data_IF_802611989535
#
_entry.id   IF_802611989535
#
_cell.length_a   1.000
_cell.length_b   1.000
_cell.length_c   1.000
_cell.angle_alpha   90.00
_cell.angle_beta   90.00
_cell.angle_gamma   90.00
#
_symmetry.space_group_name_H-M   'P 1'
#
loop_
_entity.id
_entity.type
_entity.pdbx_description
1 polymer ?
#
# COMPACT_ATOMS: atom_id res chain seq x y z
N UNK A 1 29.37 0.64 4.03
CA UNK A 1 28.41 1.37 4.43
C UNK A 1 27.06 1.03 5.22
N UNK A 2 27.13 -1.14 4.88
CA UNK A 2 26.08 -1.52 6.13
C UNK A 2 26.23 -1.47 6.82
N UNK A 3 27.63 -1.62 7.66
CA UNK A 3 27.98 -1.41 9.37
C UNK A 3 27.34 -0.05 9.51
N UNK A 4 27.17 0.77 8.84
CA UNK A 4 26.28 2.35 9.59
C UNK A 4 25.06 1.97 9.55
N UNK A 5 24.36 1.67 8.56
CA UNK A 5 23.28 1.31 8.80
C UNK A 5 22.56 0.01 9.52
N UNK A 6 23.71 -0.55 10.63
CA UNK A 6 23.57 -1.57 11.51
C UNK A 6 23.29 -0.57 12.62
N UNK A 7 23.94 0.63 12.50
CA UNK A 7 24.17 1.34 13.80
C UNK A 7 23.01 2.30 14.33
N UNK A 8 22.23 2.33 15.16
CA UNK A 8 20.69 2.16 15.17
C UNK A 8 20.66 4.15 15.41
N UNK A 9 21.91 4.73 16.57
CA UNK A 9 22.19 6.06 16.37
C UNK A 9 22.23 6.69 14.90
N UNK A 10 23.30 6.43 14.19
CA UNK A 10 23.79 6.40 12.66
C UNK A 10 22.00 6.24 11.93
N UNK A 11 21.21 5.39 11.80
CA UNK A 11 20.16 4.79 10.83
C UNK A 11 19.29 6.46 11.41
N UNK A 12 18.84 6.32 12.59
CA UNK A 12 17.98 7.54 13.27
C UNK A 12 18.24 9.01 12.35
N UNK A 13 19.71 8.89 13.28
CA UNK A 13 19.47 10.32 12.83
C UNK A 13 20.19 10.67 10.91
N UNK A 14 20.59 9.82 10.35
CA UNK A 14 20.74 9.63 9.10
C UNK A 14 18.77 9.90 8.11
N UNK A 15 17.85 9.18 9.01
CA UNK A 15 16.70 9.99 8.82
C UNK A 15 15.71 10.99 8.73
N UNK A 16 16.33 11.21 10.10
CA UNK A 16 16.22 12.71 10.08
C UNK A 16 16.34 13.06 9.33
N UNK A 17 17.72 13.72 9.13
CA UNK A 17 18.78 14.81 8.65
C UNK A 17 18.11 14.79 7.19
N UNK A 18 17.71 13.70 6.65
CA UNK A 18 17.03 13.59 5.30
C UNK A 18 15.94 14.48 4.94
N UNK A 19 14.80 13.61 5.99
CA UNK A 19 13.27 14.68 5.90
C UNK A 19 13.43 15.97 6.35
N UNK A 20 14.42 16.74 6.45
CA UNK A 20 14.69 18.02 7.31
C UNK A 20 15.75 18.81 5.75
N UNK A 21 15.60 17.93 4.78
CA UNK A 21 15.67 18.71 3.52
C UNK A 21 14.60 18.93 3.04
N UNK A 22 14.51 20.24 1.99
CA UNK A 22 13.30 20.77 1.72
C UNK A 22 13.30 20.53 0.07
N UNK A 23 14.57 19.55 -0.47
CA UNK A 23 14.22 19.24 -1.88
C UNK A 23 14.01 17.37 -1.43
N UNK A 24 14.11 16.99 -0.34
CA UNK A 24 13.87 15.50 -0.45
C UNK A 24 12.02 15.60 0.06
N UNK A 25 11.49 15.22 -1.18
CA UNK A 25 10.17 14.68 -1.44
C UNK A 25 9.67 14.04 -0.93
N UNK A 26 8.07 14.07 -0.61
CA UNK A 26 7.63 12.64 -0.36
C UNK A 26 7.94 10.77 -1.20
N UNK A 27 8.18 11.42 -2.41
CA UNK A 27 8.67 10.22 -3.34
C UNK A 27 9.75 9.35 -2.51
N UNK A 28 10.46 10.40 -2.28
CA UNK A 28 12.31 10.26 -2.19
C UNK A 28 12.28 9.28 -0.59
N UNK A 29 11.13 10.12 0.30
CA UNK A 29 10.99 9.33 1.67
C UNK A 29 10.58 7.68 1.72
N UNK A 30 9.27 7.77 0.23
CA UNK A 30 8.72 6.91 0.35
C UNK A 30 10.00 5.25 0.06
N UNK A 31 10.50 6.20 -1.15
CA UNK A 31 11.54 5.11 -1.74
C UNK A 31 12.81 4.81 -0.90
N UNK A 32 13.19 5.43 0.22
CA UNK A 32 14.65 5.35 1.27
C UNK A 32 13.91 4.42 1.58
N UNK A 33 12.34 4.76 2.35
CA UNK A 33 11.95 3.86 3.48
C UNK A 33 11.66 2.08 2.49
N UNK A 34 11.43 1.82 1.42
CA UNK A 34 11.21 0.81 1.24
C UNK A 34 12.92 0.41 0.77
N UNK A 35 13.85 0.86 0.48
CA UNK A 35 15.00 0.91 0.46
C UNK A 35 15.62 0.50 1.45
N UNK A 36 15.55 0.90 2.71
CA UNK A 36 15.86 0.24 4.06
C UNK A 36 15.01 -0.91 4.17
N UNK A 37 14.02 -1.43 3.77
CA UNK A 37 12.96 -2.53 4.12
C UNK A 37 13.78 -3.67 3.71
N UNK A 38 14.47 -3.43 2.32
CA UNK A 38 15.33 -4.30 1.64
C UNK A 38 16.42 -4.92 2.31
N UNK A 39 17.18 -3.38 2.58
CA UNK A 39 18.50 -3.63 3.00
C UNK A 39 18.30 -4.59 4.26
N UNK A 40 17.10 -3.70 5.35
CA UNK A 40 17.15 -4.62 6.87
C UNK A 40 16.22 -5.78 6.51
N UNK A 41 16.20 -6.64 5.52
CA UNK A 41 15.43 -7.48 5.42
C UNK A 41 15.62 -8.90 6.84
N UNK A 42 16.97 -9.49 6.18
CA UNK A 42 17.89 -10.43 7.02
C UNK A 42 17.59 -9.87 8.63
N UNK A 43 17.12 -8.86 9.44
CA UNK A 43 17.09 -8.19 10.46
C UNK A 43 15.94 -7.39 11.08
N UNK A 44 14.75 -8.22 10.42
CA UNK A 44 14.01 -7.50 10.88
C UNK A 44 12.99 -7.05 12.64
N UNK A 45 13.81 -7.92 13.49
CA UNK A 45 13.77 -7.13 15.05
C UNK A 45 14.36 -6.10 14.98
N UNK A 46 15.62 -5.57 14.21
CA UNK A 46 16.57 -4.43 14.07
C UNK A 46 15.49 -3.24 13.35
N UNK A 47 15.04 -3.93 12.41
CA UNK A 47 14.20 -2.86 11.65
C UNK A 47 12.86 -2.37 12.27
N UNK A 48 12.60 -3.29 12.98
CA UNK A 48 11.36 -3.12 14.03
C UNK A 48 11.61 -2.22 14.54
N UNK A 49 13.00 -2.25 15.67
CA UNK A 49 12.98 -1.15 16.64
C UNK A 49 13.18 -0.04 15.87
N UNK A 50 14.06 0.08 14.94
CA UNK A 50 14.13 1.45 13.91
C UNK A 50 12.89 1.97 13.75
N UNK A 51 11.90 1.47 12.77
CA UNK A 51 10.35 1.99 12.93
C UNK A 51 9.91 2.18 14.34
N UNK A 52 9.76 1.51 15.77
CA UNK A 52 9.56 2.09 16.55
C UNK A 52 9.56 2.90 17.55
N UNK A 53 10.83 3.58 17.17
CA UNK A 53 11.55 4.73 17.79
C UNK A 53 11.29 6.05 16.41
N UNK A 54 11.34 5.76 15.18
CA UNK A 54 10.89 6.58 14.83
C UNK A 54 9.35 6.93 14.31
N UNK A 55 8.87 5.98 14.92
CA UNK A 55 6.88 6.48 15.38
C UNK A 55 7.06 6.91 16.37
N UNK A 56 7.87 7.15 17.72
CA UNK A 56 7.73 7.60 18.87
C UNK A 56 7.55 9.53 18.64
N UNK A 57 9.21 9.31 17.50
CA UNK A 57 9.42 10.76 17.39
C UNK A 57 8.51 11.28 16.27
N UNK A 58 7.73 10.47 15.37
CA UNK A 58 6.28 11.07 14.81
C UNK A 58 5.51 11.52 15.97
N UNK A 59 4.94 10.86 16.85
CA UNK A 59 3.97 11.18 17.85
C UNK A 59 4.50 12.20 18.60
N UNK A 60 5.91 12.83 18.77
CA UNK A 60 5.87 13.45 20.14
C UNK A 60 6.20 14.82 18.99
N UNK A 61 6.39 14.98 17.38
CA UNK A 61 6.74 15.78 16.75
C UNK A 61 4.82 16.29 15.97
N UNK A 62 4.10 15.37 16.06
CA UNK A 62 2.46 15.42 16.22
C UNK A 62 1.62 16.00 17.61
N UNK A 63 2.35 16.29 18.58
CA UNK A 63 2.32 16.18 20.02
C UNK A 63 1.09 17.06 19.46
N UNK A 64 1.25 18.74 18.94
CA UNK A 64 0.02 20.41 18.74
C UNK A 64 -0.47 19.79 17.82
N UNK A 65 -1.00 18.77 17.03
CA UNK A 65 -1.96 18.48 16.08
C UNK A 65 -3.34 17.70 16.74
N UNK A 66 -4.06 17.54 15.97
CA UNK A 66 -4.85 16.80 15.90
C UNK A 66 -5.10 15.58 16.05
N UNK A 67 -4.75 14.60 17.00
CA UNK A 67 -4.32 13.20 17.25
C UNK A 67 -5.31 12.05 16.45
N UNK A 68 -6.28 12.85 15.59
CA UNK A 68 -6.96 11.88 14.57
C UNK A 68 -6.73 12.40 13.22
N UNK A 69 -5.38 12.93 12.98
CA UNK A 69 -4.94 13.12 11.99
C UNK A 69 -3.41 12.54 11.94
N UNK A 70 -3.61 11.81 13.16
CA UNK A 70 -1.92 10.41 13.12
C UNK A 70 -2.20 9.40 11.89
N UNK A 71 -1.11 9.00 11.28
CA UNK A 71 -1.18 8.49 10.28
C UNK A 71 -2.35 8.32 9.05
N UNK A 72 -2.69 9.21 8.99
CA UNK A 72 -3.32 9.49 8.00
C UNK A 72 -2.97 9.40 6.73
N UNK A 73 -1.82 9.77 5.95
CA UNK A 73 -1.37 9.65 4.70
C UNK A 73 0.20 8.76 5.33
N UNK A 74 0.55 8.94 3.94
CA UNK A 74 2.57 8.09 3.77
C UNK A 74 3.00 8.85 3.30
N UNK A 75 3.31 10.36 4.39
CA UNK A 75 4.32 11.30 3.83
C UNK A 75 5.96 11.68 4.47
N UNK A 76 5.43 10.68 5.27
CA UNK A 76 7.17 10.45 6.19
C UNK A 76 7.75 9.04 5.97
N UNK A 77 8.93 8.57 5.81
CA UNK A 77 9.86 7.41 5.79
C UNK A 77 9.01 6.53 7.17
N UNK A 78 8.71 6.96 7.94
CA UNK A 78 8.33 6.10 9.50
C UNK A 78 7.14 5.43 8.78
N UNK A 79 5.99 6.07 8.18
CA UNK A 79 4.71 6.02 7.56
C UNK A 79 4.55 4.64 6.59
N UNK A 80 5.90 5.00 5.42
CA UNK A 80 6.17 4.01 4.41
C UNK A 80 6.71 2.74 5.30
N UNK A 81 8.03 2.78 5.83
CA UNK A 81 8.29 1.76 6.81
C UNK A 81 6.96 1.03 7.67
N UNK A 82 6.43 1.47 8.02
CA UNK A 82 5.10 0.55 8.65
C UNK A 82 4.29 -0.28 7.66
N UNK A 83 3.84 1.00 6.56
CA UNK A 83 3.03 0.20 4.95
C UNK A 83 4.15 -1.08 5.14
N UNK A 84 5.37 -1.25 4.93
CA UNK A 84 6.23 -1.92 4.48
C UNK A 84 6.61 -3.17 5.44
N UNK A 85 5.89 -3.09 6.85
CA UNK A 85 6.29 -3.72 7.72
C UNK A 85 4.55 -4.68 7.62
N UNK A 86 3.79 -4.10 7.58
CA UNK A 86 2.58 -4.88 8.07
C UNK A 86 2.47 -5.47 6.70
N UNK A 87 2.68 -5.32 5.29
CA UNK A 87 2.68 -5.85 4.68
C UNK A 87 3.33 -7.25 4.56
N UNK A 88 4.91 -7.29 4.74
CA UNK A 88 5.43 -8.14 5.64
C UNK A 88 4.98 -9.31 6.54
N UNK A 89 4.50 -8.78 7.75
CA UNK A 89 4.10 -8.96 8.58
C UNK A 89 2.47 -10.10 8.19
N UNK A 90 1.99 -9.49 7.05
CA UNK A 90 0.44 -9.90 6.94
C UNK A 90 0.66 -11.14 5.34
N UNK A 91 1.63 -11.44 5.10
CA UNK A 91 2.20 -11.58 3.12
C UNK A 91 1.48 -12.99 3.80
N UNK A 92 1.81 -14.00 4.84
CA UNK A 92 1.34 -15.57 5.65
C UNK A 92 0.01 -15.27 5.94
N UNK A 93 -1.04 -14.38 6.58
CA UNK A 93 -2.22 -14.61 6.52
C UNK A 93 -2.89 -14.47 5.31
N UNK A 94 -2.50 -13.48 4.28
CA UNK A 94 -2.87 -13.61 2.98
C UNK A 94 -2.90 -14.98 2.70
N UNK A 95 -1.94 -15.26 2.64
CA UNK A 95 -1.48 -16.70 1.43
C UNK A 95 -2.21 -17.54 2.09
N UNK A 96 -2.81 -17.96 3.48
CA UNK A 96 -3.20 -19.15 4.29
C UNK A 96 -4.90 -18.52 4.53
N UNK A 97 -5.09 -17.42 4.46
CA UNK A 97 -6.35 -17.44 4.81
C UNK A 97 -7.12 -16.46 4.17
N UNK A 98 -6.43 -15.02 3.66
CA UNK A 98 -7.81 -13.81 3.46
C UNK A 98 -7.35 -14.16 1.24
N UNK A 99 -6.43 -14.69 0.81
CA UNK A 99 -6.53 -15.24 -0.44
C UNK A 99 -7.36 -15.95 -0.95
N UNK A 100 -7.58 -16.86 -0.79
CA UNK A 100 -8.85 -17.78 -1.35
C UNK A 100 -10.08 -17.00 -1.82
N UNK A 101 -10.55 -16.32 -0.13
CA UNK A 101 -11.90 -16.10 -0.54
C UNK A 101 -11.67 -14.38 -1.45
N UNK A 102 -10.58 -13.52 -1.24
CA UNK A 102 -10.54 -12.45 -1.81
C UNK A 102 -10.60 -13.08 -3.30
N UNK A 103 -10.02 -14.04 -3.79
CA UNK A 103 -9.45 -14.14 -5.27
C UNK A 103 -11.00 -15.00 -5.69
N UNK A 104 -11.50 -15.88 -5.06
CA UNK A 104 -13.44 -15.87 -5.41
C UNK A 104 -14.07 -14.79 -5.65
N UNK A 105 -14.18 -13.80 -4.87
CA UNK A 105 -14.46 -12.51 -5.25
C UNK A 105 -13.95 -11.64 -6.44
N UNK A 106 -12.91 -11.56 -6.63
CA UNK A 106 -12.16 -11.43 -7.38
C UNK A 106 -12.90 -12.00 -9.30
N UNK A 107 -12.69 -13.54 -9.10
CA UNK A 107 -13.71 -14.49 -10.23
C UNK A 107 -15.25 -13.93 -10.03
N UNK A 108 -15.93 -13.56 -8.75
CA UNK A 108 -17.50 -13.62 -9.29
C UNK A 108 -17.48 -12.03 -9.86
N UNK A 109 -16.84 -11.13 -9.30
CA UNK A 109 -16.98 -9.76 -9.97
C UNK A 109 -16.59 -9.71 -11.61
N UNK A 110 -15.73 -10.92 -11.73
CA UNK A 110 -15.32 -10.77 -13.15
C UNK A 110 -16.49 -11.66 -14.15
N UNK A 111 -16.90 -12.74 -13.64
CA UNK A 111 -17.95 -13.44 -14.03
C UNK A 111 -19.26 -13.01 -14.02
N UNK A 112 -19.68 -12.32 -12.90
CA UNK A 112 -20.74 -11.19 -13.16
C UNK A 112 -20.74 -10.26 -14.55
N UNK A 113 -19.47 -9.87 -14.32
CA UNK A 113 -19.41 -8.57 -15.32
C UNK A 113 -19.56 -9.34 -17.11
N UNK A 114 -19.29 -10.23 -17.00
CA UNK A 114 -19.17 -11.03 -18.10
C UNK A 114 -20.14 -11.98 -18.86
N UNK A 115 -21.14 -11.74 -18.22
CA UNK A 115 -22.83 -12.19 -18.16
C UNK A 115 -23.53 -11.09 -18.89
N UNK A 116 -23.03 -9.80 -19.14
CA UNK A 116 -23.48 -8.78 -20.10
C UNK A 116 -22.42 -7.71 -20.91
N UNK A 117 -23.34 -7.33 -21.47
CA UNK A 117 -22.42 -6.37 -22.71
C UNK A 117 -21.38 -5.44 -21.97
N UNK A 118 -20.60 -5.57 -22.73
CA UNK A 118 -19.38 -4.37 -22.48
C UNK A 118 -18.74 -3.45 -23.82
N UNK A 119 -18.63 -2.41 -23.12
CA UNK A 119 -18.44 -1.91 -24.52
C UNK A 119 -16.57 -1.42 -25.04
N UNK A 120 -15.95 -1.88 -25.63
CA UNK A 120 -14.86 -2.54 -26.18
C UNK A 120 -13.66 -0.90 -25.53
N UNK A 121 -14.73 -0.17 -26.25
CA UNK A 121 -13.75 1.96 -26.36
C UNK A 121 -14.34 2.44 -24.72
N UNK A 122 -15.34 2.38 -24.80
CA UNK A 122 -15.49 3.19 -22.74
C UNK A 122 -15.09 2.35 -22.04
N UNK A 123 -15.12 0.93 -22.20
CA UNK A 123 -15.22 -0.14 -20.92
C UNK A 123 -16.05 0.12 -20.20
N UNK A 124 -17.37 0.66 -20.37
CA UNK A 124 -18.91 0.42 -19.73
C UNK A 124 -19.30 -0.69 -19.70
N UNK A 125 -20.01 -1.02 -18.79
CA UNK A 125 -20.55 -2.53 -18.86
C UNK A 125 -22.08 -2.26 -18.31
N UNK A 126 -22.34 -3.34 -18.54
CA UNK A 126 -24.33 -3.89 -18.11
C UNK A 126 -23.98 -4.33 -16.52
N UNK A 127 -23.36 -4.75 -16.32
CA UNK A 127 -23.32 -5.26 -14.90
C UNK A 127 -21.92 -4.40 -14.70
N UNK A 128 -22.26 -3.31 -13.38
CA UNK A 128 -21.08 -2.65 -12.79
C UNK A 128 -21.58 -2.36 -11.18
N UNK A 129 -20.65 -2.39 -10.00
CA UNK A 129 -20.39 -1.94 -8.86
C UNK A 129 -20.31 -0.18 -8.79
N UNK A 130 -20.24 0.87 -9.80
CA UNK A 130 -19.97 1.67 -9.71
C UNK A 130 -20.75 2.17 -11.08
N UNK A 131 -22.02 3.71 -10.79
CA UNK A 131 -22.84 3.98 -11.42
C UNK A 131 -22.32 4.84 -12.85
N UNK A 132 -21.12 5.27 -12.76
CA UNK A 132 -20.36 6.04 -14.03
C UNK A 132 -20.28 5.08 -14.85
N UNK A 133 -20.14 3.74 -14.62
CA UNK A 133 -19.47 2.48 -15.34
C UNK A 133 -20.40 2.04 -16.09
N UNK A 134 -22.08 2.64 -15.79
CA UNK A 134 -23.26 1.40 -16.29
C UNK A 134 -23.61 2.17 -17.72
N UNK A 135 -23.37 0.51 -18.20
CA UNK A 135 -23.96 1.34 -19.77
C UNK A 135 -25.73 1.27 -19.98
N UNK A 136 -25.37 2.26 -19.92
CA UNK A 136 -26.52 3.09 -20.39
C UNK A 136 -27.81 2.52 -21.67
N UNK A 137 -27.37 2.13 -22.62
CA UNK A 137 -27.32 2.02 -23.74
C UNK A 137 -28.24 0.70 -24.03
N UNK A 138 -29.53 0.87 -24.20
CA UNK A 138 -30.74 -0.34 -24.14
C UNK A 138 -29.79 -1.65 -25.50
N UNK A 139 -29.04 -2.11 -25.22
CA UNK A 139 -27.87 -3.40 -26.45
C UNK A 139 -28.54 -4.36 -25.85
N UNK A 140 -29.46 -5.03 -27.24
CA UNK A 140 -29.74 -6.58 -26.97
C UNK A 140 -28.83 -7.44 -27.20
N UNK A 141 -28.37 -8.17 -26.15
CA UNK A 141 -27.55 -9.21 -25.80
C UNK A 141 -27.89 -10.57 -25.82
N UNK A 142 -27.36 -11.13 -26.93
CA UNK A 142 -27.89 -12.98 -26.77
C UNK A 142 -27.03 -13.75 -26.64
N UNK A 143 -26.56 -14.47 -25.47
CA UNK A 143 -25.30 -15.43 -24.95
C UNK A 143 -25.27 -16.68 -26.34
N UNK A 144 -23.58 -16.42 -26.72
CA UNK A 144 -23.54 -17.98 -27.61
C UNK A 144 -22.34 -18.50 -26.89
N UNK A 145 -21.87 -19.83 -27.33
CA UNK A 145 -21.09 -20.54 -27.11
C UNK A 145 -20.49 -20.71 -28.27
N UNK A 146 -19.14 -21.34 -28.04
CA UNK A 146 -18.62 -21.00 -29.09
C UNK A 146 -17.81 -22.95 -29.17
N UNK A 147 -17.63 -23.21 -29.80
CA UNK A 147 -16.73 -24.70 -30.12
C UNK A 147 -15.36 -24.64 -30.14
#
# INVERSE_FOLDING_TARGET
>A
FSTLLNNKHFLIVFVHALEQQKDFAVRDRCNLASLLTVALHGKLEYYTSIMKDLLVDLIDASASKNPKLMLRRTESVVEKMLTNWMSICMYSFLRETVGEPFFLLLCAIKQQINKGSIDAITGKARYTLNEEWLLRENIEAKPRNLN
#
